data_IF_030601807749
#
_entry.id   IF_030601807749
#
_cell.length_a   1.000
_cell.length_b   1.000
_cell.length_c   1.000
_cell.angle_alpha   90.00
_cell.angle_beta   90.00
_cell.angle_gamma   90.00
#
_symmetry.space_group_name_H-M   'P 1'
#
loop_
_entity.id
_entity.type
_entity.pdbx_description
1 polymer ?
#
# COMPACT_ATOMS: atom_id res chain seq x y z
N UNK A 1 55.61 -53.12 42.58
CA UNK A 1 56.42 -53.43 41.03
C UNK A 1 54.93 -53.32 40.05
N UNK A 2 55.08 -52.03 39.47
CA UNK A 2 54.11 -51.23 38.31
C UNK A 2 54.39 -52.29 36.82
N UNK A 3 54.05 -52.44 36.50
CA UNK A 3 53.51 -52.61 34.91
C UNK A 3 52.23 -52.87 33.75
N UNK A 4 51.79 -52.54 32.54
CA UNK A 4 50.63 -51.95 32.60
C UNK A 4 50.41 -53.14 30.93
N UNK A 5 48.77 -52.63 30.62
CA UNK A 5 48.22 -53.73 29.78
C UNK A 5 47.42 -52.76 28.97
N UNK A 6 47.23 -51.72 28.24
CA UNK A 6 46.71 -51.23 27.74
C UNK A 6 45.29 -51.80 26.55
N UNK A 7 44.33 -51.78 26.75
CA UNK A 7 43.26 -51.90 26.06
C UNK A 7 42.98 -51.02 24.31
N UNK A 8 43.81 -51.82 23.28
CA UNK A 8 43.75 -51.09 21.83
C UNK A 8 42.51 -51.10 21.39
N UNK A 9 41.42 -49.73 21.36
CA UNK A 9 40.10 -50.10 20.48
C UNK A 9 40.40 -49.81 19.28
N UNK A 10 39.95 -50.90 18.49
CA UNK A 10 40.11 -50.42 16.84
C UNK A 10 39.02 -49.57 16.36
N UNK A 11 39.51 -48.37 15.88
CA UNK A 11 38.95 -47.33 15.09
C UNK A 11 38.48 -47.75 14.16
N UNK A 12 37.18 -48.15 13.79
CA UNK A 12 36.42 -48.08 12.31
C UNK A 12 36.79 -46.88 11.87
N UNK A 13 36.99 -46.14 11.18
CA UNK A 13 37.09 -45.07 10.48
C UNK A 13 35.55 -44.75 9.58
N UNK A 14 34.36 -44.09 10.15
CA UNK A 14 33.64 -43.45 9.44
C UNK A 14 33.97 -42.39 8.55
N UNK A 15 33.90 -42.88 7.35
CA UNK A 15 34.23 -41.63 6.18
C UNK A 15 33.32 -40.62 6.46
N UNK A 16 34.41 -39.49 6.41
CA UNK A 16 34.18 -38.21 6.14
C UNK A 16 33.81 -37.28 5.33
N UNK A 17 32.21 -37.61 4.56
CA UNK A 17 31.53 -36.74 3.75
C UNK A 17 31.46 -35.20 4.17
N UNK A 18 32.52 -34.70 3.92
CA UNK A 18 32.62 -33.46 4.18
C UNK A 18 31.41 -32.48 4.09
N UNK A 19 31.14 -31.56 4.66
CA UNK A 19 30.13 -31.06 4.30
C UNK A 19 30.46 -30.11 4.02
N UNK A 20 30.69 -29.67 2.81
CA UNK A 20 30.40 -28.59 1.45
C UNK A 20 29.86 -27.22 2.07
N UNK A 21 30.87 -26.95 2.92
CA UNK A 21 30.53 -25.18 3.29
C UNK A 21 30.14 -24.61 1.77
N UNK A 22 28.71 -24.37 1.68
CA UNK A 22 27.97 -23.80 1.23
C UNK A 22 28.10 -22.30 0.76
N UNK A 23 28.48 -21.81 -0.24
CA UNK A 23 29.16 -20.21 -0.13
C UNK A 23 27.61 -19.79 -0.04
N UNK A 24 27.80 -18.65 0.85
CA UNK A 24 26.61 -17.76 1.28
C UNK A 24 26.17 -17.14 -0.29
N UNK A 25 24.64 -17.84 -0.79
CA UNK A 25 23.97 -17.11 -1.41
C UNK A 25 24.20 -15.31 -1.97
N UNK A 26 24.76 -14.70 -2.91
CA UNK A 26 24.98 -13.47 -3.07
C UNK A 26 23.46 -12.91 -2.72
N UNK A 27 23.24 -12.07 -2.29
CA UNK A 27 22.17 -11.17 -1.68
C UNK A 27 21.27 -10.80 -3.26
N UNK A 28 21.81 -10.24 -4.09
CA UNK A 28 20.74 -10.21 -5.56
C UNK A 28 21.54 -10.50 -6.54
N UNK A 29 22.38 -11.82 -6.45
CA UNK A 29 22.80 -13.17 -7.61
C UNK A 29 21.59 -13.91 -7.44
N UNK A 30 20.69 -14.30 -8.04
CA UNK A 30 20.33 -15.60 -8.52
C UNK A 30 21.12 -16.74 -8.53
N UNK A 31 20.51 -17.83 -8.32
CA UNK A 31 21.93 -19.07 -8.04
C UNK A 31 21.44 -20.13 -9.45
N UNK A 32 22.61 -20.27 -9.73
CA UNK A 32 22.59 -20.92 -11.32
C UNK A 32 21.92 -22.05 -11.85
N UNK A 33 21.46 -22.95 -10.56
CA UNK A 33 20.93 -24.28 -10.51
C UNK A 33 20.31 -24.41 -9.39
N UNK A 34 18.82 -23.55 -9.10
CA UNK A 34 18.42 -23.65 -8.12
C UNK A 34 17.27 -25.23 -7.73
N UNK A 35 17.14 -25.34 -6.80
CA UNK A 35 16.58 -26.84 -6.92
C UNK A 35 14.92 -26.72 -7.60
N UNK A 36 14.62 -27.66 -7.97
CA UNK A 36 13.17 -27.66 -8.65
C UNK A 36 12.52 -27.62 -7.87
N UNK A 37 11.09 -26.20 -8.33
CA UNK A 37 10.15 -25.96 -7.47
C UNK A 37 8.67 -26.02 -8.75
N UNK A 38 7.84 -26.07 -7.81
CA UNK A 38 6.13 -25.87 -8.26
C UNK A 38 5.88 -24.72 -7.64
N UNK A 39 5.28 -23.82 -8.31
CA UNK A 39 4.63 -22.79 -8.00
C UNK A 39 3.40 -23.01 -7.12
N UNK A 40 2.68 -22.59 -5.45
CA UNK A 40 1.96 -23.18 -5.09
C UNK A 40 1.06 -22.20 -5.33
N UNK A 41 -0.36 -22.31 -4.69
CA UNK A 41 -1.32 -21.10 -4.83
C UNK A 41 -0.96 -19.90 -4.31
N UNK A 42 -0.43 -19.96 -2.81
CA UNK A 42 0.19 -18.77 -2.47
C UNK A 42 1.37 -18.46 -2.88
N UNK A 43 2.28 -18.79 -3.60
CA UNK A 43 3.04 -18.32 -4.78
C UNK A 43 2.47 -17.04 -5.68
N UNK A 44 1.27 -17.96 -6.17
CA UNK A 44 0.41 -17.10 -7.45
C UNK A 44 -0.13 -15.89 -6.21
N UNK A 45 -0.79 -15.92 -5.24
CA UNK A 45 -1.51 -14.32 -4.51
C UNK A 45 0.21 -13.79 -3.82
N UNK A 46 1.46 -14.25 -3.68
CA UNK A 46 2.64 -13.11 -3.94
C UNK A 46 2.64 -12.57 -4.88
N UNK A 47 2.03 -13.04 -6.51
CA UNK A 47 2.48 -12.52 -7.51
C UNK A 47 1.84 -11.53 -7.93
N UNK A 48 -0.32 -12.19 -7.46
CA UNK A 48 -1.04 -10.87 -7.32
C UNK A 48 -0.60 -9.66 -6.77
N UNK A 49 -0.18 -9.95 -5.48
CA UNK A 49 -0.05 -8.68 -4.46
C UNK A 49 1.15 -7.86 -4.98
N UNK A 50 1.92 -8.25 -6.22
CA UNK A 50 3.19 -7.89 -6.90
C UNK A 50 2.73 -7.27 -7.99
N UNK A 51 1.73 -7.31 -8.37
CA UNK A 51 0.98 -6.92 -9.93
C UNK A 51 -0.33 -5.29 -9.23
N UNK A 52 -0.82 -5.83 -8.03
CA UNK A 52 -1.57 -4.73 -7.47
C UNK A 52 -0.93 -3.63 -7.07
N UNK A 53 0.33 -4.17 -6.02
CA UNK A 53 1.09 -2.63 -5.26
C UNK A 53 2.45 -2.91 -5.90
N UNK A 54 2.54 -3.25 -6.98
CA UNK A 54 3.79 -3.24 -7.37
C UNK A 54 5.19 -3.40 -7.04
N UNK A 55 5.34 -3.27 -5.60
CA UNK A 55 6.62 -3.56 -4.62
C UNK A 55 5.91 -4.09 -3.66
N UNK A 56 6.77 -4.36 -3.14
CA UNK A 56 6.35 -4.91 -1.56
C UNK A 56 7.73 -5.72 -0.80
N UNK A 57 8.11 -4.90 0.44
CA UNK A 57 8.67 -5.71 1.33
C UNK A 57 8.23 -6.98 2.02
N UNK A 58 9.62 -7.94 2.27
CA UNK A 58 9.30 -8.84 2.70
C UNK A 58 8.25 -8.99 3.63
N UNK A 59 8.68 -8.04 4.81
CA UNK A 59 7.47 -8.22 5.70
C UNK A 59 6.02 -7.46 5.35
N UNK A 60 5.73 -6.98 4.29
CA UNK A 60 4.77 -6.59 3.71
C UNK A 60 3.42 -7.69 3.48
N UNK A 61 4.31 -8.83 2.07
CA UNK A 61 4.09 -10.14 1.64
C UNK A 61 3.65 -10.49 3.01
N UNK A 62 4.84 -10.82 4.04
CA UNK A 62 4.35 -11.44 5.13
C UNK A 62 3.09 -11.30 5.89
N UNK A 63 3.06 -9.95 6.33
CA UNK A 63 1.55 -9.67 6.38
C UNK A 63 0.23 -9.64 5.72
N UNK A 64 0.67 -9.80 4.15
CA UNK A 64 -0.58 -9.72 3.31
C UNK A 64 -0.85 -10.79 3.32
N UNK A 65 0.19 -12.23 2.75
CA UNK A 65 0.02 -13.41 2.01
C UNK A 65 -0.16 -14.14 2.89
N UNK A 66 1.04 -14.45 3.71
CA UNK A 66 1.60 -15.61 4.69
C UNK A 66 1.17 -15.51 6.08
N UNK A 67 1.23 -14.68 7.06
CA UNK A 67 0.77 -15.07 8.15
C UNK A 67 1.50 -15.58 8.84
N UNK A 68 2.82 -15.76 8.60
CA UNK A 68 3.66 -17.30 8.83
C UNK A 68 5.26 -16.17 9.21
N UNK A 69 5.93 -17.18 10.39
CA UNK A 69 7.42 -16.58 10.59
C UNK A 69 8.06 -15.99 9.54
N UNK A 70 8.57 -14.85 9.75
CA UNK A 70 9.71 -13.86 8.67
C UNK A 70 11.25 -14.80 8.09
N UNK A 71 11.18 -15.56 8.64
CA UNK A 71 12.06 -17.21 8.50
C UNK A 71 12.10 -18.01 6.99
N UNK A 72 10.46 -18.34 6.91
CA UNK A 72 9.61 -18.79 6.26
C UNK A 72 9.49 -18.59 4.92
N UNK A 73 8.91 -17.11 5.18
CA UNK A 73 8.93 -16.10 4.02
C UNK A 73 9.91 -15.57 3.39
N UNK A 74 11.13 -15.26 3.93
CA UNK A 74 12.21 -15.04 3.26
C UNK A 74 12.63 -16.17 2.67
N UNK A 75 12.61 -17.26 2.92
CA UNK A 75 12.73 -18.80 2.11
C UNK A 75 12.17 -18.87 1.11
N UNK A 76 11.23 -19.03 1.10
CA UNK A 76 9.92 -18.74 0.08
C UNK A 76 10.37 -17.56 -1.03
N UNK A 77 10.44 -16.06 -0.71
CA UNK A 77 10.91 -15.34 -1.36
C UNK A 77 12.18 -15.67 -2.35
N UNK A 78 13.10 -16.01 -1.29
CA UNK A 78 14.54 -16.32 -2.29
C UNK A 78 14.37 -17.46 -3.26
N UNK A 79 13.29 -18.66 -3.37
CA UNK A 79 13.13 -19.53 -4.04
C UNK A 79 12.21 -18.64 -5.38
N UNK A 80 11.38 -17.45 -5.17
CA UNK A 80 10.84 -17.12 -6.26
C UNK A 80 11.86 -16.45 -6.83
N UNK A 81 12.93 -15.71 -6.38
CA UNK A 81 13.72 -14.66 -6.99
C UNK A 81 15.07 -15.48 -7.63
N UNK A 82 15.25 -16.75 -6.68
CA UNK A 82 16.58 -17.80 -8.08
C UNK A 82 15.65 -18.29 -8.83
N UNK A 83 13.99 -18.34 -8.75
CA UNK A 83 13.85 -19.16 -10.03
C UNK A 83 12.98 -18.16 -11.13
N UNK A 84 13.60 -16.66 -10.82
CA UNK A 84 13.34 -15.70 -11.76
C UNK A 84 11.77 -14.93 -11.74
N UNK A 85 10.93 -15.71 -10.74
CA UNK A 85 9.77 -15.02 -10.91
C UNK A 85 9.57 -13.21 -9.81
N UNK A 86 10.63 -13.32 -9.46
CA UNK A 86 10.38 -12.21 -8.82
C UNK A 86 11.71 -11.39 -8.29
N UNK A 87 11.73 -10.10 -8.77
CA UNK A 87 13.09 -9.48 -9.07
C UNK A 87 13.21 -8.69 -7.49
N UNK A 88 14.84 -8.12 -7.22
CA UNK A 88 15.21 -7.46 -5.56
C UNK A 88 15.41 -6.55 -6.28
N UNK A 89 14.52 -5.54 -5.82
CA UNK A 89 14.90 -4.21 -6.00
C UNK A 89 16.36 -3.85 -4.86
N UNK A 90 17.63 -3.32 -5.33
CA UNK A 90 18.75 -2.67 -4.51
C UNK A 90 18.34 -1.53 -4.31
N UNK A 91 17.72 -0.83 -3.14
CA UNK A 91 17.53 0.13 -2.68
C UNK A 91 18.77 1.56 -2.32
N UNK A 92 19.58 0.08 -1.61
CA UNK A 92 21.02 1.12 -1.52
C UNK A 92 22.19 -0.31 -1.17
N UNK A 93 23.55 0.27 -1.82
CA UNK A 93 24.90 -0.58 -1.43
C UNK A 93 24.70 -1.23 0.27
N UNK A 94 24.23 -0.22 0.98
CA UNK A 94 24.45 -0.51 2.78
C UNK A 94 22.94 -0.11 3.23
N UNK A 95 22.13 -1.23 3.61
CA UNK A 95 20.74 -0.55 4.32
C UNK A 95 20.59 0.39 5.29
N UNK A 96 20.10 1.65 4.71
CA UNK A 96 19.77 2.57 5.92
C UNK A 96 18.94 2.06 7.06
N UNK A 97 19.13 2.39 8.52
CA UNK A 97 18.02 1.76 9.49
C UNK A 97 16.58 2.46 8.80
N UNK A 98 15.70 1.55 9.24
CA UNK A 98 14.16 1.46 8.53
C UNK A 98 13.94 0.96 6.93
N UNK A 99 15.05 1.20 6.40
CA UNK A 99 14.34 0.29 4.88
C UNK A 99 14.70 -1.14 4.98
N UNK A 100 13.94 -2.00 4.45
CA UNK A 100 13.52 -3.44 4.32
C UNK A 100 14.98 -3.88 3.71
N UNK A 101 15.60 -4.78 3.60
CA UNK A 101 16.81 -5.40 3.33
C UNK A 101 16.86 -6.12 1.90
N UNK A 102 15.30 -6.30 1.19
CA UNK A 102 14.85 -6.46 0.13
C UNK A 102 13.75 -5.75 0.09
N UNK A 103 13.02 -5.27 -1.35
CA UNK A 103 11.51 -5.22 -1.79
C UNK A 103 11.82 -5.56 -2.98
N UNK A 104 10.69 -6.49 -3.32
CA UNK A 104 10.35 -7.54 -4.37
C UNK A 104 9.23 -6.73 -5.26
N UNK A 105 9.79 -7.21 -6.68
CA UNK A 105 8.55 -6.62 -7.65
C UNK A 105 8.42 -7.95 -8.91
N UNK A 106 7.81 -7.55 -9.65
CA UNK A 106 7.41 -8.71 -10.72
C UNK A 106 8.71 -8.77 -11.44
N UNK A 107 9.03 -9.65 -11.96
CA UNK A 107 9.82 -10.05 -13.35
C UNK A 107 8.72 -10.39 -14.68
N UNK A 108 9.85 -10.36 -15.60
CA UNK A 108 8.66 -10.71 -16.67
C UNK A 108 7.85 -12.20 -16.98
N UNK A 109 9.05 -13.57 -15.88
CA UNK A 109 8.70 -14.78 -15.60
C UNK A 109 7.18 -14.73 -14.99
N UNK A 110 7.19 -13.75 -14.36
CA UNK A 110 6.32 -13.65 -12.99
C UNK A 110 4.78 -13.19 -13.58
N UNK A 111 5.08 -11.73 -14.75
CA UNK A 111 4.08 -12.03 -15.21
C UNK A 111 3.35 -12.61 -16.57
N UNK A 112 4.14 -13.28 -16.57
CA UNK A 112 3.73 -14.67 -17.67
C UNK A 112 2.94 -15.47 -17.01
N UNK A 113 3.61 -15.99 -15.85
CA UNK A 113 3.10 -16.92 -14.65
C UNK A 113 1.44 -16.78 -14.24
N UNK A 114 1.36 -15.41 -13.98
CA UNK A 114 -0.01 -14.49 -14.03
C UNK A 114 -0.90 -14.98 -15.17
N UNK A 115 -0.71 -14.34 -16.47
CA UNK A 115 -0.72 -14.11 -17.82
C UNK A 115 -1.78 -15.72 -18.55
N UNK A 116 -1.19 -16.89 -18.18
CA UNK A 116 -1.38 -18.06 -17.89
C UNK A 116 -2.44 -18.17 -17.67
N UNK A 117 -2.74 -18.06 -16.46
CA UNK A 117 -4.13 -18.22 -15.27
C UNK A 117 -5.32 -16.89 -15.48
N UNK A 118 -4.97 -16.28 -16.52
CA UNK A 118 -5.92 -14.96 -16.90
C UNK A 118 -5.64 -13.64 -16.35
N UNK A 119 -4.88 -13.41 -15.32
CA UNK A 119 -4.03 -12.05 -14.71
C UNK A 119 -3.91 -11.29 -15.40
N UNK A 120 -3.80 -9.93 -16.02
CA UNK A 120 -3.14 -9.42 -17.16
C UNK A 120 -2.37 -8.36 -15.57
N UNK A 121 -1.33 -8.26 -16.13
CA UNK A 121 -0.65 -8.01 -14.84
C UNK A 121 1.19 -7.06 -16.36
N UNK A 122 0.90 -5.80 -16.05
CA UNK A 122 1.80 -5.03 -16.44
C UNK A 122 3.04 -4.37 -16.08
N UNK A 123 4.44 -4.74 -16.78
CA UNK A 123 5.83 -4.75 -16.37
C UNK A 123 5.58 -3.39 -15.74
N UNK A 124 6.24 -2.91 -14.61
CA UNK A 124 6.08 -1.41 -14.25
C UNK A 124 7.17 -1.37 -13.32
N UNK A 125 8.47 -1.94 -13.95
CA UNK A 125 9.45 -1.72 -12.96
C UNK A 125 10.13 -0.75 -12.48
N UNK A 126 10.37 -0.77 -10.78
CA UNK A 126 11.24 0.13 -10.04
C UNK A 126 12.30 0.51 -10.12
N UNK A 127 13.43 -0.07 -11.45
CA UNK A 127 14.79 0.47 -11.68
C UNK A 127 15.25 1.94 -11.90
N UNK A 128 16.13 2.33 -11.12
CA UNK A 128 16.48 3.60 -10.99
C UNK A 128 15.22 4.51 -9.89
N UNK A 129 14.67 4.07 -9.49
CA UNK A 129 13.76 4.85 -8.39
C UNK A 129 15.01 5.18 -7.16
N UNK A 130 14.35 6.30 -6.55
CA UNK A 130 15.12 6.89 -5.58
C UNK A 130 14.81 6.24 -3.86
N UNK A 131 15.64 6.19 -3.56
CA UNK A 131 15.33 5.58 -1.69
C UNK A 131 14.02 6.30 -0.99
N UNK A 132 13.89 7.56 -1.23
CA UNK A 132 12.83 8.46 -1.56
C UNK A 132 11.57 8.02 -1.85
N UNK A 133 11.38 8.03 -3.08
CA UNK A 133 10.39 6.91 -3.61
C UNK A 133 10.10 5.69 -3.37
N UNK A 134 10.93 4.91 -3.44
CA UNK A 134 11.03 3.25 -2.79
C UNK A 134 10.49 3.57 -1.46
N UNK A 135 10.43 4.27 -0.74
CA UNK A 135 10.46 4.91 0.86
C UNK A 135 8.66 5.12 0.79
N UNK A 136 8.04 6.02 -0.07
CA UNK A 136 6.94 6.53 -0.06
C UNK A 136 6.25 5.74 -0.38
N UNK A 137 6.51 4.81 -1.64
CA UNK A 137 5.81 3.94 -2.11
C UNK A 137 5.21 2.07 -1.23
N UNK A 138 6.33 1.69 -0.24
CA UNK A 138 6.16 1.24 0.44
C UNK A 138 5.01 1.46 1.77
N UNK A 139 5.25 2.94 2.02
CA UNK A 139 4.20 3.43 3.36
C UNK A 139 3.01 3.54 2.89
N UNK A 140 2.65 3.70 1.14
CA UNK A 140 1.66 3.66 0.60
C UNK A 140 0.77 2.38 0.80
N UNK A 141 1.58 1.76 0.23
CA UNK A 141 1.04 0.17 0.45
C UNK A 141 0.65 -0.45 2.02
N UNK A 142 2.00 -0.48 2.84
CA UNK A 142 1.38 0.15 4.15
C UNK A 142 -0.15 0.30 4.37
N UNK A 143 -0.77 1.77 4.07
CA UNK A 143 -1.81 1.81 4.24
C UNK A 143 -2.68 0.77 4.03
N UNK A 144 -2.56 0.57 2.76
CA UNK A 144 -3.58 -0.36 2.31
C UNK A 144 -3.62 -1.84 3.09
N UNK A 145 -2.13 -2.08 3.65
CA UNK A 145 -2.28 -3.63 4.08
C UNK A 145 -3.01 -3.65 5.58
N UNK A 146 -2.34 -2.28 6.21
CA UNK A 146 -3.03 -2.35 7.50
C UNK A 146 -5.02 -1.90 7.78
N UNK A 147 -5.22 -1.26 6.29
CA UNK A 147 -6.45 -1.39 6.90
C UNK A 147 -7.13 -2.79 6.19
N UNK A 148 -6.78 -3.50 5.63
CA UNK A 148 -6.76 -5.14 5.00
C UNK A 148 -6.83 -5.79 6.30
N UNK A 149 -6.08 -5.91 7.22
CA UNK A 149 -5.14 -6.24 8.58
C UNK A 149 -6.42 -5.87 9.54
N UNK A 150 -6.83 -4.16 9.78
CA UNK A 150 -7.91 -4.01 11.06
C UNK A 150 -9.28 -4.60 10.19
N UNK A 151 -10.08 -4.83 9.00
CA UNK A 151 -11.07 -5.46 9.02
C UNK A 151 -11.29 -6.49 8.38
N UNK A 152 -10.03 -7.53 9.08
CA UNK A 152 -10.03 -9.22 8.86
C UNK A 152 -11.54 -9.66 9.32
N UNK A 153 -11.20 -9.35 10.86
CA UNK A 153 -12.38 -10.04 11.71
C UNK A 153 -13.86 -8.84 12.02
N UNK A 154 -14.25 -8.41 11.15
CA UNK A 154 -14.69 -7.23 11.46
C UNK A 154 -16.17 -7.30 10.00
N UNK A 155 -17.08 -6.75 10.34
CA UNK A 155 -18.05 -6.45 8.85
C UNK A 155 -17.77 -5.96 8.05
N UNK A 156 -16.61 -4.76 8.16
CA UNK A 156 -16.46 -4.07 7.48
C UNK A 156 -15.21 -4.95 6.03
N UNK A 157 -15.16 -3.85 5.05
CA UNK A 157 -14.32 -4.35 3.88
C UNK A 157 -13.47 -3.40 3.34
N UNK A 158 -12.42 -3.56 2.77
CA UNK A 158 -11.41 -2.76 1.75
C UNK A 158 -11.90 -2.72 0.50
N UNK A 159 -12.88 -1.80 -0.91
CA UNK A 159 -12.88 -2.12 -1.82
C UNK A 159 -12.61 -0.97 -2.79
N UNK A 160 -12.44 -1.43 -3.81
CA UNK A 160 -12.05 -0.83 -4.80
C UNK A 160 -10.33 0.00 -4.75
N UNK A 161 -9.30 -0.69 -4.15
CA UNK A 161 -7.98 0.26 -3.85
C UNK A 161 -7.61 0.28 -5.41
N UNK A 162 -7.01 1.66 -5.65
CA UNK A 162 -6.26 2.25 -6.91
C UNK A 162 -5.57 2.81 -6.17
N UNK A 163 -4.20 2.73 -6.73
CA UNK A 163 -2.40 3.47 -6.33
C UNK A 163 -2.98 4.53 -7.73
N UNK A 164 -1.77 5.33 -7.47
CA UNK A 164 -1.63 6.66 -8.03
C UNK A 164 -2.00 6.45 -9.76
N UNK A 165 -0.74 5.55 -10.16
CA UNK A 165 -1.44 4.90 -12.05
C UNK A 165 -2.45 4.68 -12.30
N UNK A 166 -3.21 3.89 -11.45
CA UNK A 166 -4.71 3.31 -12.05
C UNK A 166 -6.06 4.66 -11.69
N UNK A 167 -5.28 5.86 -10.81
CA UNK A 167 -5.77 6.85 -11.07
C UNK A 167 -5.41 7.66 -12.22
N UNK A 168 -4.62 7.55 -13.08
CA UNK A 168 -4.03 8.18 -14.32
C UNK A 168 -4.99 7.90 -15.18
N UNK A 169 -5.75 9.39 -16.32
CA UNK A 169 -5.82 9.25 -17.39
C UNK A 169 -5.71 8.53 -18.36
N UNK A 170 -6.03 7.55 -18.96
CA UNK A 170 -5.49 6.78 -20.19
C UNK A 170 -5.84 7.92 -21.74
N UNK A 171 -4.95 7.93 -22.78
CA UNK A 171 -5.28 8.70 -23.31
C UNK A 171 -6.30 8.22 -24.11
N UNK A 172 -6.99 8.63 -25.45
CA UNK A 172 -8.00 7.94 -26.35
C UNK A 172 -7.17 6.69 -27.17
N UNK A 173 -6.22 6.52 -27.38
CA UNK A 173 -5.51 5.54 -28.19
C UNK A 173 -5.10 4.37 -27.32
N UNK A 174 -5.37 4.47 -25.83
CA UNK A 174 -4.92 3.61 -25.35
C UNK A 174 -3.23 2.80 -25.08
N UNK A 175 -2.28 3.39 -25.36
CA UNK A 175 -0.83 3.36 -25.66
C UNK A 175 -0.05 4.54 -24.88
N UNK A 176 -0.46 5.54 -24.39
CA UNK A 176 0.08 6.51 -23.74
C UNK A 176 0.51 6.28 -22.57
N UNK A 177 1.52 7.25 -21.69
CA UNK A 177 2.09 7.04 -20.26
C UNK A 177 0.46 7.70 -19.88
N UNK A 178 -0.16 7.36 -19.06
CA UNK A 178 -1.38 7.98 -18.31
C UNK A 178 -1.02 9.18 -17.54
N UNK A 179 -1.77 10.82 -17.57
CA UNK A 179 -1.83 11.49 -17.45
C UNK A 179 -2.64 11.99 -15.87
N UNK A 180 -2.14 12.80 -15.21
CA UNK A 180 -3.22 13.22 -14.02
C UNK A 180 -3.90 14.07 -14.50
N UNK A 181 -5.25 14.27 -14.31
CA UNK A 181 -6.36 15.09 -14.45
C UNK A 181 -6.39 16.64 -13.97
N UNK A 182 -6.55 17.29 -15.33
CA UNK A 182 -5.93 18.91 -14.34
C UNK A 182 -7.38 19.60 -13.96
N UNK A 183 -7.59 20.31 -12.80
CA UNK A 183 -8.99 20.84 -12.12
C UNK A 183 -8.09 22.36 -12.38
N UNK A 184 -9.40 23.19 -12.62
CA UNK A 184 -9.75 24.41 -12.78
C UNK A 184 -9.68 24.61 -11.51
N UNK A 185 -9.38 26.35 -11.06
CA UNK A 185 -9.78 26.70 -9.52
C UNK A 185 -9.77 28.30 -9.56
N UNK A 186 -10.87 28.80 -9.58
CA UNK A 186 -11.08 30.34 -9.71
C UNK A 186 -9.77 30.86 -9.11
N UNK A 187 -9.14 31.29 -8.02
CA UNK A 187 -8.05 31.77 -7.39
C UNK A 187 -6.66 31.38 -7.96
N UNK A 188 -6.53 30.33 -8.69
CA UNK A 188 -4.90 29.97 -9.48
C UNK A 188 -5.45 30.70 -11.14
N UNK A 189 -3.91 30.79 -11.56
CA UNK A 189 -3.89 30.85 -12.74
C UNK A 189 -3.95 29.73 -13.91
N UNK A 190 -3.16 28.85 -12.93
CA UNK A 190 -2.80 27.82 -13.45
C UNK A 190 -3.39 26.35 -12.78
N UNK A 191 -4.42 25.26 -13.49
CA UNK A 191 -5.40 23.97 -13.16
C UNK A 191 -4.06 23.39 -12.07
N UNK A 192 -4.82 22.83 -11.53
CA UNK A 192 -4.19 21.89 -10.41
C UNK A 192 -4.11 20.27 -11.11
N UNK A 193 -2.76 19.70 -10.88
CA UNK A 193 -2.87 18.47 -10.95
C UNK A 193 -4.09 17.49 -10.07
N UNK A 194 -4.82 16.55 -10.45
CA UNK A 194 -5.61 15.51 -9.39
C UNK A 194 -4.79 14.37 -9.34
N UNK A 195 -3.78 13.69 -8.76
CA UNK A 195 -3.22 12.27 -8.75
C UNK A 195 -2.88 12.28 -7.22
N UNK A 196 -3.67 11.53 -6.57
CA UNK A 196 -3.58 11.06 -5.48
C UNK A 196 -2.93 10.08 -5.06
N UNK A 197 -2.07 9.70 -4.02
CA UNK A 197 -1.20 8.83 -3.72
C UNK A 197 -2.04 6.69 -3.62
N UNK A 198 -3.31 7.02 -3.46
CA UNK A 198 -4.31 6.20 -3.46
C UNK A 198 -5.68 6.77 -3.20
N UNK A 199 -6.73 5.11 -3.66
CA UNK A 199 -7.90 5.19 -3.28
C UNK A 199 -8.62 4.24 -3.12
N UNK A 200 -9.68 3.98 -1.87
CA UNK A 200 -10.25 3.12 -1.62
C UNK A 200 -11.33 3.28 -0.90
N UNK A 201 -12.37 2.66 -1.17
CA UNK A 201 -13.67 2.79 -0.64
C UNK A 201 -13.59 2.16 0.78
N UNK A 202 -14.36 2.02 1.95
CA UNK A 202 -14.75 1.55 3.16
C UNK A 202 -16.13 1.25 3.33
N UNK A 203 -16.45 -0.32 3.05
CA UNK A 203 -17.48 -0.54 3.32
C UNK A 203 -17.73 -0.83 4.61
N UNK A 204 -19.17 -0.86 5.31
CA UNK A 204 -19.72 -0.86 6.81
C UNK A 204 -20.13 -2.34 7.03
N UNK A 205 -20.53 -3.06 5.87
CA UNK A 205 -20.93 -4.32 5.97
C UNK A 205 -23.15 -3.77 5.95
N UNK A 206 -23.23 -2.85 5.94
CA UNK A 206 -24.63 -2.56 6.43
C UNK A 206 -25.14 -1.68 5.04
N UNK A 207 -24.60 -1.44 4.21
CA UNK A 207 -24.70 -0.72 3.32
C UNK A 207 -24.34 0.72 3.12
N UNK A 208 -23.93 0.90 4.01
CA UNK A 208 -22.76 2.19 4.13
C UNK A 208 -21.59 2.04 3.83
N UNK A 209 -21.06 3.12 2.75
CA UNK A 209 -19.98 2.99 2.10
C UNK A 209 -19.01 4.17 2.21
N UNK A 210 -18.00 4.64 2.48
CA UNK A 210 -17.25 6.00 2.99
C UNK A 210 -15.99 5.84 1.42
N UNK A 211 -16.02 6.60 0.68
CA UNK A 211 -15.10 6.78 -0.40
C UNK A 211 -13.95 8.03 0.15
N UNK A 212 -12.33 7.35 -0.02
CA UNK A 212 -11.40 7.78 0.51
C UNK A 212 -10.05 7.88 -0.51
N UNK A 213 -9.27 9.13 -0.55
CA UNK A 213 -8.57 9.60 -1.28
C UNK A 213 -6.95 9.39 -0.05
N UNK A 214 -6.31 8.76 -0.66
CA UNK A 214 -5.18 8.91 0.13
C UNK A 214 -3.43 9.47 0.28
N UNK A 215 -3.12 10.21 0.88
CA UNK A 215 -1.86 11.44 1.07
C UNK A 215 -0.76 11.04 1.91
N UNK A 216 0.07 10.06 1.55
CA UNK A 216 1.66 9.97 2.58
C UNK A 216 2.53 11.41 2.20
N UNK A 217 2.75 11.62 3.17
CA UNK A 217 3.66 13.00 3.22
C UNK A 217 4.59 12.64 4.49
N UNK A 218 6.25 12.41 3.61
CA UNK A 218 7.06 11.78 4.41
C UNK A 218 8.12 12.97 5.16
N UNK A 219 7.56 14.34 5.42
CA UNK A 219 7.63 15.70 5.57
C UNK A 219 8.41 16.27 4.52
N UNK A 220 8.01 15.92 3.04
CA UNK A 220 9.08 16.31 1.62
C UNK A 220 8.15 17.46 1.49
N UNK A 221 6.67 18.05 1.55
CA UNK A 221 5.93 18.74 1.05
C UNK A 221 6.07 20.01 1.91
N UNK A 222 6.61 21.46 1.15
CA UNK A 222 6.45 22.69 1.51
C UNK A 222 4.94 22.99 2.02
N UNK A 223 4.87 23.47 2.78
CA UNK A 223 3.08 24.06 3.49
C UNK A 223 2.49 24.99 2.00
N UNK A 224 3.01 25.49 0.79
CA UNK A 224 2.26 25.77 -0.39
C UNK A 224 1.76 24.65 -0.83
N UNK A 225 2.23 23.31 -0.84
CA UNK A 225 1.98 22.01 -1.40
C UNK A 225 0.31 21.93 -0.67
N UNK A 226 0.48 22.43 0.51
CA UNK A 226 -1.01 21.57 1.14
C UNK A 226 -1.85 22.76 0.82
N UNK A 227 -1.30 24.05 0.68
CA UNK A 227 -2.23 24.70 0.26
C UNK A 227 -3.27 24.53 -0.84
N UNK A 228 -2.31 24.12 -1.96
CA UNK A 228 -2.78 23.72 -3.32
C UNK A 228 -4.02 22.58 -3.36
N UNK A 229 -3.28 21.22 -2.08
CA UNK A 229 -3.51 20.19 -2.41
C UNK A 229 -5.61 20.80 -1.60
N UNK A 230 -5.51 21.44 -0.45
CA UNK A 230 -6.73 22.24 0.50
C UNK A 230 -7.91 22.55 -1.30
N UNK A 231 -7.00 23.36 -1.88
CA UNK A 231 -7.85 23.93 -3.04
C UNK A 231 -8.38 23.08 -4.03
N UNK A 232 -7.71 21.99 -4.67
CA UNK A 232 -8.01 20.72 -5.57
C UNK A 232 -8.82 20.05 -4.57
N UNK A 233 -8.80 19.38 -3.68
CA UNK A 233 -9.84 18.35 -2.90
C UNK A 233 -10.38 18.89 -2.42
N UNK A 234 -10.93 20.27 -2.02
CA UNK A 234 -12.61 21.23 -1.98
C UNK A 234 -12.99 21.34 -3.71
N UNK A 235 -12.64 21.65 -4.36
CA UNK A 235 -12.70 21.86 -5.97
C UNK A 235 -13.52 20.36 -6.51
N UNK A 236 -12.89 19.23 -6.22
CA UNK A 236 -13.03 18.08 -6.37
C UNK A 236 -14.57 17.44 -5.75
N UNK A 237 -14.26 18.07 -4.29
CA UNK A 237 -15.49 17.39 -3.44
C UNK A 237 -16.85 18.72 -3.54
N UNK A 238 -16.69 19.25 -4.18
CA UNK A 238 -17.81 20.76 -4.92
C UNK A 238 -18.76 19.98 -5.88
N UNK A 239 -20.19 19.99 -5.02
CA UNK A 239 -21.51 19.16 -6.12
C UNK A 239 -22.09 19.68 -7.31
N UNK A 240 -21.21 21.54 -7.13
CA UNK A 240 -21.51 21.84 -8.50
C UNK A 240 -20.53 21.74 -9.51
N UNK A 241 -19.23 21.45 -9.13
CA UNK A 241 -18.47 20.68 -10.26
C UNK A 241 -18.46 19.72 -10.44
N UNK A 242 -19.26 18.75 -9.56
CA UNK A 242 -19.63 17.30 -9.81
C UNK A 242 -18.17 16.16 -10.60
N UNK A 243 -17.22 16.69 -10.20
CA UNK A 243 -15.99 16.19 -10.92
C UNK A 243 -16.01 14.73 -9.55
N UNK A 244 -16.24 14.72 -8.79
CA UNK A 244 -16.04 13.30 -8.15
C UNK A 244 -16.74 12.19 -8.32
N UNK A 245 -18.10 12.83 -8.32
CA UNK A 245 -19.34 12.08 -9.21
C UNK A 245 -18.74 11.27 -10.67
N UNK A 246 -18.76 12.13 -11.36
CA UNK A 246 -18.47 11.53 -12.91
C UNK A 246 -17.33 10.79 -13.06
N UNK A 247 -16.17 10.57 -11.88
CA UNK A 247 -14.97 10.09 -12.28
C UNK A 247 -15.19 8.75 -11.61
N UNK A 248 -15.82 8.61 -10.08
CA UNK A 248 -15.74 7.98 -9.30
C UNK A 248 -16.97 7.15 -8.63
N UNK A 249 -18.40 7.17 -9.49
CA UNK A 249 -19.62 7.37 -9.36
C UNK A 249 -20.01 7.33 -7.88
N UNK A 250 -19.64 8.02 -6.94
CA UNK A 250 -20.37 8.06 -5.40
C UNK A 250 -20.26 10.28 -5.69
N UNK A 251 -20.69 10.21 -4.17
CA UNK A 251 -21.48 11.30 -4.27
C UNK A 251 -20.25 12.04 -3.18
N UNK A 252 -19.34 11.86 -2.01
CA UNK A 252 -18.89 12.45 -1.30
C UNK A 252 -17.51 11.89 -0.88
N UNK A 253 -16.13 12.18 -0.94
CA UNK A 253 -14.91 11.51 -0.39
C UNK A 253 -14.54 12.38 0.88
N UNK A 254 -13.40 11.40 1.44
CA UNK A 254 -12.36 12.09 2.58
C UNK A 254 -11.53 11.83 2.14
N UNK A 255 -10.60 12.94 2.50
CA UNK A 255 -8.88 12.82 1.97
C UNK A 255 -8.14 12.01 3.39
N UNK A 256 -7.30 10.48 3.35
CA UNK A 256 -6.69 10.34 4.22
C UNK A 256 -5.28 10.83 4.23
N UNK A 257 -5.11 11.39 5.33
CA UNK A 257 -3.46 12.07 4.89
C UNK A 257 -2.69 11.19 5.91
N UNK A 258 -1.34 10.41 5.60
CA UNK A 258 -0.82 10.03 6.72
C UNK A 258 0.70 10.36 6.53
N UNK A 259 0.85 11.18 7.55
CA UNK A 259 2.49 12.02 8.00
C UNK A 259 3.38 11.39 8.89
N UNK A 260 4.58 11.66 9.09
CA UNK A 260 5.53 11.79 9.82
C UNK A 260 4.95 11.58 11.02
N UNK A 261 5.57 10.59 11.84
CA UNK A 261 5.50 10.88 13.63
C UNK A 261 5.86 12.44 13.86
N UNK A 262 5.31 12.89 15.28
CA UNK A 262 5.40 13.29 15.89
C UNK A 262 7.06 14.19 16.42
N UNK A 263 7.84 15.11 16.66
CA UNK A 263 8.90 14.91 16.64
C UNK A 263 9.58 15.94 17.46
N UNK A 264 10.49 16.15 19.00
CA UNK A 264 10.51 17.02 19.70
C UNK A 264 9.43 17.97 19.69
N UNK A 265 8.66 17.82 20.01
CA UNK A 265 7.02 18.90 19.68
C UNK A 265 6.73 19.58 18.62
N UNK A 266 7.83 19.12 17.44
CA UNK A 266 7.12 19.68 16.16
C UNK A 266 5.64 18.14 15.51
N UNK A 267 4.96 18.90 14.96
CA UNK A 267 3.87 17.94 14.33
C UNK A 267 3.68 18.24 13.38
N UNK A 268 3.92 17.51 12.28
CA UNK A 268 3.69 17.53 10.83
C UNK A 268 2.10 17.36 10.59
N UNK A 269 1.54 16.56 11.15
CA UNK A 269 0.31 16.66 10.99
C UNK A 269 -0.12 17.69 11.46
N UNK A 270 -0.19 18.88 12.76
CA UNK A 270 -0.75 19.79 13.09
C UNK A 270 -0.50 21.02 12.17
N UNK A 271 0.72 21.08 11.49
CA UNK A 271 1.28 21.89 9.82
C UNK A 271 0.77 21.67 9.18
N UNK A 272 0.23 20.70 8.63
CA UNK A 272 -0.61 20.38 7.13
C UNK A 272 -2.12 20.63 7.62
N UNK A 273 -2.73 20.46 8.65
CA UNK A 273 -3.77 20.12 9.26
C UNK A 273 -4.24 21.92 9.65
N UNK A 274 -3.18 23.01 10.18
CA UNK A 274 -3.36 24.41 9.98
C UNK A 274 -2.86 25.26 8.75
N UNK A 275 -2.31 24.70 7.61
CA UNK A 275 -2.12 25.36 6.55
C UNK A 275 -3.72 24.71 5.81
N UNK A 276 -4.25 23.60 5.86
CA UNK A 276 -5.66 23.67 5.39
C UNK A 276 -6.44 24.13 5.91
N UNK A 277 -6.37 24.51 7.31
CA UNK A 277 -7.38 25.30 7.86
C UNK A 277 -7.30 26.47 7.62
N UNK A 278 -5.73 27.37 7.79
CA UNK A 278 -6.33 28.75 6.78
C UNK A 278 -6.81 28.98 5.51
N UNK A 279 -6.65 27.81 4.79
CA UNK A 279 -7.13 27.97 2.90
C UNK A 279 -8.28 27.65 3.09
N UNK A 280 -8.90 26.81 3.58
CA UNK A 280 -10.48 26.35 3.05
C UNK A 280 -11.32 26.35 4.59
N UNK A 281 -11.12 26.95 5.91
CA UNK A 281 -11.75 26.63 6.96
C UNK A 281 -11.58 25.36 7.66
N UNK A 282 -12.32 24.83 9.00
CA UNK A 282 -12.55 23.93 9.08
C UNK A 282 -13.37 23.10 8.18
N UNK A 283 -12.82 21.63 8.01
CA UNK A 283 -13.74 20.91 6.84
C UNK A 283 -13.60 19.17 7.07
N UNK A 284 -14.51 18.67 7.23
CA UNK A 284 -14.66 17.31 7.73
C UNK A 284 -14.30 16.55 6.69
N UNK A 285 -13.64 17.24 5.66
CA UNK A 285 -13.05 16.82 4.08
C UNK A 285 -11.51 16.04 4.75
N UNK A 286 -11.23 16.35 5.49
CA UNK A 286 -9.45 16.30 5.37
C UNK A 286 -9.39 15.57 7.08
N UNK A 287 -8.88 14.71 6.93
CA UNK A 287 -8.36 13.64 7.91
C UNK A 287 -6.98 13.30 8.25
N UNK A 288 -6.21 13.33 8.96
CA UNK A 288 -4.88 13.34 9.18
C UNK A 288 -4.69 12.60 10.16
N UNK A 289 -3.50 11.50 9.98
CA UNK A 289 -2.88 10.59 11.20
C UNK A 289 -1.65 10.77 10.81
N UNK A 290 -0.83 10.21 11.34
CA UNK A 290 0.99 9.77 11.30
C UNK A 290 1.14 8.43 11.46
N UNK A 291 2.16 7.80 11.03
CA UNK A 291 2.78 6.98 10.64
C UNK A 291 2.90 6.00 12.20
N UNK A 292 3.03 6.56 13.16
CA UNK A 292 2.43 5.64 15.02
C UNK A 292 1.07 4.94 14.91
N UNK A 293 0.25 5.60 13.74
CA UNK A 293 -1.21 5.38 13.93
C UNK A 293 -1.51 4.00 13.32
N UNK A 294 -0.64 3.94 12.42
CA UNK A 294 -0.61 3.25 10.58
C UNK A 294 -0.12 1.64 11.57
N UNK A 295 -1.71 1.40 12.77
CA UNK A 295 -1.53 0.25 13.38
C UNK A 295 -2.86 -0.87 12.66
N UNK A 296 -3.13 -2.06 13.01
CA UNK A 296 -4.18 -2.73 12.48
C UNK A 296 -5.46 -2.46 13.75
N UNK A 297 -5.06 -2.33 14.86
CA UNK A 297 -6.04 -2.00 16.03
C UNK A 297 -6.00 -0.31 15.80
N UNK A 298 -5.45 0.32 15.46
CA UNK A 298 -5.91 1.50 15.54
C UNK A 298 -6.20 2.35 14.27
N UNK A 299 -5.81 2.27 13.11
CA UNK A 299 -6.32 2.74 12.33
C UNK A 299 -7.62 3.00 11.85
N UNK A 300 -8.75 2.15 12.15
CA UNK A 300 -9.91 2.23 12.44
C UNK A 300 -10.52 2.87 13.49
N UNK A 301 -10.21 3.43 14.62
CA UNK A 301 -10.10 3.86 15.86
C UNK A 301 -10.53 5.26 15.42
N UNK A 302 -10.32 6.09 16.49
CA UNK A 302 -10.33 7.49 16.77
C UNK A 302 -8.88 8.26 16.73
N UNK A 303 -7.94 8.48 15.79
CA UNK A 303 -6.72 8.75 15.85
C UNK A 303 -6.46 9.78 14.87
N UNK A 304 -7.56 10.09 14.10
CA UNK A 304 -7.52 10.89 12.84
C UNK A 304 -7.67 11.87 13.36
N UNK A 305 -7.47 13.29 13.01
CA UNK A 305 -7.60 14.96 12.95
C UNK A 305 -7.92 15.43 12.31
N UNK A 306 -8.99 16.43 12.58
CA UNK A 306 -9.63 17.20 11.19
C UNK A 306 -8.67 19.07 11.42
N UNK A 307 -8.78 20.20 10.19
CA UNK A 307 -8.80 21.38 11.06
C UNK A 307 -9.83 21.53 11.15
N UNK A 308 -9.26 22.49 12.28
CA UNK A 308 -10.45 23.63 13.28
C UNK A 308 -10.86 22.40 14.56
N UNK A 309 -10.48 21.02 14.40
CA UNK A 309 -11.11 20.32 15.27
C UNK A 309 -10.08 19.56 16.44
N UNK A 310 -9.93 19.84 17.84
CA UNK A 310 -9.25 19.25 18.56
C UNK A 310 -9.28 17.55 19.03
N UNK A 311 -10.33 17.32 18.76
CA UNK A 311 -10.65 15.68 19.63
C UNK A 311 -10.39 15.48 18.36
N UNK A 312 -9.64 13.84 17.93
CA UNK A 312 -9.42 12.66 17.08
C UNK A 312 -11.21 12.17 16.96
N UNK A 313 -10.96 11.35 15.43
CA UNK A 313 -12.18 11.09 14.82
C UNK A 313 -12.18 9.90 14.39
N UNK A 314 -12.79 8.84 14.07
CA UNK A 314 -13.16 7.96 13.18
C UNK A 314 -12.93 8.28 11.51
N UNK A 315 -11.94 7.59 10.79
CA UNK A 315 -12.44 7.65 9.04
C UNK A 315 -14.01 7.25 9.11
N UNK A 316 -14.62 7.13 9.60
CA UNK A 316 -16.39 7.01 8.99
C UNK A 316 -17.38 7.82 9.95
N UNK A 317 -16.77 8.31 11.30
CA UNK A 317 -17.64 9.72 11.72
C UNK A 317 -18.11 10.48 10.96
N UNK A 318 -19.18 10.26 11.02
CA UNK A 318 -20.00 11.81 10.56
C UNK A 318 -20.37 12.91 10.85
N UNK A 319 -19.31 13.76 10.88
CA UNK A 319 -18.80 15.09 11.56
C UNK A 319 -19.64 15.87 10.60
N UNK A 320 -20.16 15.40 9.03
CA UNK A 320 -21.49 16.54 8.79
C UNK A 320 -22.36 16.40 8.36
N UNK A 321 -24.10 16.69 8.26
CA UNK A 321 -24.69 16.51 7.59
C UNK A 321 -26.02 15.99 8.42
N UNK A 322 -26.74 17.12 8.61
CA UNK A 322 -27.99 17.19 8.62
C UNK A 322 -28.23 17.59 7.06
N UNK A 323 -28.70 16.07 6.60
CA UNK A 323 -29.15 15.62 5.33
C UNK A 323 -29.30 14.79 4.71
N UNK A 324 -30.34 14.29 4.57
CA UNK A 324 -31.00 13.28 3.67
C UNK A 324 -30.81 11.54 3.72
N UNK A 325 -31.58 10.97 4.62
CA UNK A 325 -31.11 9.49 4.52
C UNK A 325 -32.08 9.34 3.05
N UNK A 326 -31.44 8.92 2.52
CA UNK A 326 -32.09 8.23 0.94
C UNK A 326 -31.96 7.16 1.37
N UNK A 327 -33.46 6.83 1.81
CA UNK A 327 -33.64 5.94 2.02
C UNK A 327 -34.04 4.96 0.45
N UNK A 328 -33.41 3.58 -0.36
CA UNK A 328 -34.01 3.08 -0.88
C UNK A 328 -35.10 2.53 -1.18
N UNK A 329 -35.50 3.53 -2.80
CA UNK A 329 -36.80 3.06 -3.35
C UNK A 329 -36.73 1.70 -3.43
N UNK A 330 -37.60 1.12 -2.47
CA UNK A 330 -38.23 -0.35 -2.94
C UNK A 330 -38.68 -0.35 -4.14
N UNK A 331 -37.73 -1.65 -5.25
CA UNK A 331 -38.12 -1.80 -6.24
C UNK A 331 -39.91 -2.58 -6.39
N UNK A 332 -40.66 -1.33 -7.06
CA UNK A 332 -42.21 -2.73 -7.13
C UNK A 332 -41.93 -3.58 -8.03
N UNK A 333 -42.37 -4.65 -7.75
CA UNK A 333 -42.59 -5.52 -8.62
C UNK A 333 -43.56 -5.34 -9.23
N UNK A 334 -43.60 -4.68 -10.76
CA UNK A 334 -44.97 -4.73 -11.49
C UNK A 334 -45.09 -6.43 -11.64
N UNK A 335 -46.01 -7.26 -11.28
CA UNK A 335 -46.13 -8.29 -11.92
C UNK A 335 -47.12 -7.91 -13.43
N UNK A 336 -46.62 -7.85 -14.54
CA UNK A 336 -47.14 -8.66 -16.05
C UNK A 336 -47.90 -9.97 -15.62
N UNK A 337 -49.28 -9.65 -15.73
CA UNK A 337 -50.12 -11.30 -16.60
C UNK A 337 -50.10 -10.91 -17.99
N UNK A 338 -49.73 -12.13 -18.32
CA UNK A 338 -50.94 -12.91 -19.32
C UNK A 338 -49.92 -13.99 -19.81
#
# INVERSE_FOLDING_TARGET
MNRPGGNRRIRIERSGAARVRRERARRFRRRNAPRPMHLTERDVEVLEALAVHRMLSGDQLRRLVFGCSGSRVRRRLRTLYDHGFVERISVTAQPARGIPPFVYELSAKGIEALSEIGVDAARRGASGLSLQTVRHKLIVNDVYITLVEATRDTRYSVRDWRHEQDLKLTGEDGGGRGRAERVEHPTLEKPLSFLPDGYFELDLGDGTSFAFFVEVDLATHAQRVWRERAKLYTAYADPRTGLFRRRFGRETFRLAIVTTPDYRGRSRRNNILDSIGRTVGASPLFLAATLDDLQADRILGPVWRMPGRQRPVRLTDNVGGGGVVVRPRRRTVVRSGK
#
